data_IF_718737173337
#
_entry.id   IF_718737173337
#
_cell.length_a   1.000
_cell.length_b   1.000
_cell.length_c   1.000
_cell.angle_alpha   90.00
_cell.angle_beta   90.00
_cell.angle_gamma   90.00
#
_symmetry.space_group_name_H-M   'P 1'
#
loop_
_entity.id
_entity.type
_entity.pdbx_description
1 polymer ?
#
# COMPACT_ATOMS: atom_id res chain seq x y z
N UNK A 1 0.89 -29.47 -22.35
CA UNK A 1 2.06 -29.54 -22.42
C UNK A 1 3.11 -28.61 -21.52
N UNK A 2 3.16 -28.72 -20.55
CA UNK A 2 4.31 -27.71 -20.14
C UNK A 2 5.91 -27.74 -20.29
N UNK A 3 5.99 -26.92 -20.75
CA UNK A 3 8.01 -26.58 -20.77
C UNK A 3 8.17 -26.75 -19.48
N UNK A 4 9.39 -27.64 -19.40
CA UNK A 4 9.71 -27.69 -18.10
C UNK A 4 11.66 -27.64 -18.51
N UNK A 5 11.33 -26.71 -19.95
CA UNK A 5 12.80 -26.56 -20.27
C UNK A 5 13.16 -24.99 -20.37
N UNK A 6 12.76 -24.32 -19.28
CA UNK A 6 13.36 -23.09 -18.93
C UNK A 6 14.24 -23.13 -17.85
N UNK A 7 15.15 -22.86 -18.35
CA UNK A 7 16.59 -22.62 -17.40
C UNK A 7 16.11 -21.32 -16.61
N UNK A 8 15.95 -21.18 -15.06
CA UNK A 8 15.49 -20.23 -14.66
C UNK A 8 16.41 -19.52 -14.63
N UNK A 9 16.04 -17.92 -15.04
CA UNK A 9 16.27 -16.53 -15.09
C UNK A 9 17.80 -16.69 -14.49
N UNK A 10 18.13 -16.92 -13.24
CA UNK A 10 19.03 -16.90 -12.23
C UNK A 10 19.81 -17.67 -12.49
N UNK A 11 19.89 -18.95 -12.93
CA UNK A 11 20.70 -20.03 -13.55
C UNK A 11 21.33 -19.30 -14.79
N UNK A 12 20.34 -18.51 -15.67
CA UNK A 12 21.21 -18.40 -16.88
C UNK A 12 22.16 -17.17 -16.76
N UNK A 13 21.56 -15.84 -16.21
CA UNK A 13 22.45 -15.02 -15.52
C UNK A 13 23.67 -15.57 -14.54
N UNK A 14 23.60 -16.37 -13.71
CA UNK A 14 24.68 -16.66 -13.28
C UNK A 14 25.95 -17.73 -13.96
N UNK A 15 25.44 -18.04 -15.12
CA UNK A 15 26.39 -19.02 -15.71
C UNK A 15 27.42 -18.07 -16.92
N UNK A 16 26.03 -16.79 -17.24
CA UNK A 16 27.03 -15.67 -18.17
C UNK A 16 27.81 -14.85 -17.31
N UNK A 17 27.82 -15.14 -16.09
CA UNK A 17 28.38 -14.25 -15.20
C UNK A 17 30.40 -15.44 -14.90
N UNK A 18 30.05 -16.53 -14.89
CA UNK A 18 30.48 -17.00 -14.50
C UNK A 18 31.84 -17.44 -15.85
N UNK A 19 30.66 -17.90 -17.09
CA UNK A 19 31.81 -17.37 -18.71
C UNK A 19 32.54 -16.28 -18.46
N UNK A 20 31.65 -15.04 -17.95
CA UNK A 20 32.42 -14.09 -18.71
C UNK A 20 33.69 -13.70 -17.47
N UNK A 21 33.83 -13.87 -16.37
CA UNK A 21 34.67 -13.68 -15.29
C UNK A 21 35.75 -15.01 -15.98
N UNK A 22 35.46 -16.72 -16.57
CA UNK A 22 36.64 -17.55 -16.95
C UNK A 22 37.19 -16.61 -18.59
N UNK A 23 36.33 -16.16 -19.15
CA UNK A 23 37.04 -15.62 -20.44
C UNK A 23 37.95 -14.65 -19.82
N UNK A 24 37.18 -13.46 -18.93
CA UNK A 24 38.15 -12.06 -18.61
C UNK A 24 39.55 -12.79 -17.93
N UNK A 25 39.52 -13.89 -17.22
CA UNK A 25 40.65 -14.19 -16.17
C UNK A 25 41.19 -15.13 -17.37
N UNK A 26 41.16 -15.70 -18.06
CA UNK A 26 41.60 -16.50 -19.60
C UNK A 26 42.46 -15.47 -20.45
N UNK A 27 41.60 -14.27 -20.54
CA UNK A 27 42.50 -13.25 -21.53
C UNK A 27 43.69 -12.51 -20.66
N UNK A 28 43.55 -12.38 -19.49
CA UNK A 28 44.40 -11.60 -18.96
C UNK A 28 45.26 -12.36 -17.45
N UNK A 29 45.86 -13.53 -17.87
CA UNK A 29 45.53 -14.65 -16.86
C UNK A 29 47.00 -14.54 -16.38
N UNK A 30 47.83 -14.11 -16.80
CA UNK A 30 48.88 -13.72 -16.44
C UNK A 30 49.70 -12.03 -15.62
N UNK A 31 48.47 -11.21 -16.12
CA UNK A 31 48.54 -10.10 -15.06
C UNK A 31 47.39 -10.64 -13.64
N UNK A 32 46.63 -11.72 -13.75
CA UNK A 32 45.86 -12.33 -12.76
C UNK A 32 46.68 -12.99 -11.90
N UNK A 33 47.43 -13.89 -11.91
CA UNK A 33 48.61 -14.86 -11.27
C UNK A 33 49.82 -13.52 -10.81
N UNK A 34 50.04 -12.99 -11.58
CA UNK A 34 51.21 -11.83 -11.04
C UNK A 34 50.53 -10.75 -10.22
N UNK A 35 49.19 -10.30 -9.87
CA UNK A 35 48.95 -9.34 -9.40
C UNK A 35 47.77 -9.96 -8.15
N UNK A 36 47.86 -11.31 -7.94
CA UNK A 36 46.70 -11.73 -7.05
C UNK A 36 46.75 -11.30 -6.20
N UNK A 37 47.52 -11.04 -5.40
CA UNK A 37 47.58 -10.49 -3.74
C UNK A 37 46.92 -8.76 -3.95
N UNK A 38 47.26 -8.44 -4.99
CA UNK A 38 46.84 -7.01 -4.97
C UNK A 38 44.93 -7.02 -5.32
N UNK A 39 44.93 -7.94 -6.14
CA UNK A 39 43.34 -7.98 -6.56
C UNK A 39 42.27 -8.45 -5.29
N UNK A 40 43.04 -9.31 -4.49
CA UNK A 40 42.54 -9.76 -3.42
C UNK A 40 42.13 -8.63 -2.10
N UNK A 41 43.41 -7.40 -2.20
CA UNK A 41 43.42 -6.63 -1.36
C UNK A 41 42.44 -5.35 -1.90
N UNK A 42 42.28 -4.96 -3.34
CA UNK A 42 40.98 -4.32 -3.60
C UNK A 42 39.40 -4.75 -3.79
N UNK A 43 39.49 -6.19 -4.10
CA UNK A 43 37.78 -6.24 -3.38
C UNK A 43 37.85 -6.64 -2.08
N UNK A 44 38.59 -6.72 -1.02
CA UNK A 44 38.32 -6.44 0.27
C UNK A 44 38.23 -5.42 0.76
N UNK A 45 38.73 -4.23 0.32
CA UNK A 45 38.66 -2.70 0.90
C UNK A 45 37.53 -2.23 -0.01
N UNK A 46 36.85 -2.86 -1.37
CA UNK A 46 35.79 -2.29 -1.74
C UNK A 46 34.65 -3.09 -1.79
N UNK A 47 34.62 -4.43 -0.88
CA UNK A 47 33.36 -5.25 -1.23
C UNK A 47 31.87 -4.62 -0.49
N UNK A 48 32.05 -4.25 0.01
CA UNK A 48 30.64 -2.99 0.70
C UNK A 48 30.20 -2.47 -0.44
N UNK A 49 31.11 -1.77 -1.35
CA UNK A 49 30.53 -0.66 -2.25
C UNK A 49 30.19 -1.41 -3.61
N UNK A 50 31.07 -2.97 -4.11
CA UNK A 50 30.54 -3.72 -4.90
C UNK A 50 29.53 -4.48 -4.93
N UNK A 51 28.69 -4.90 -3.67
CA UNK A 51 27.65 -5.06 -3.18
C UNK A 51 26.46 -4.32 -3.74
N UNK A 52 26.86 -2.63 -3.25
CA UNK A 52 25.80 -1.67 -3.13
C UNK A 52 25.68 -1.66 -5.05
N UNK A 53 26.70 -1.48 -5.55
CA UNK A 53 26.69 -1.13 -6.93
C UNK A 53 26.33 -2.17 -8.12
N UNK A 54 26.24 -3.86 -7.64
CA UNK A 54 25.75 -5.18 -8.14
C UNK A 54 24.28 -4.65 -7.63
N UNK A 55 23.54 -4.63 -6.69
CA UNK A 55 22.22 -4.42 -6.03
C UNK A 55 21.63 -3.36 -7.19
N UNK A 56 22.50 -2.26 -7.03
CA UNK A 56 22.23 -1.05 -8.05
C UNK A 56 21.45 -1.59 -9.46
N UNK A 57 22.17 -2.47 -10.05
CA UNK A 57 22.00 -2.85 -11.72
C UNK A 57 20.90 -3.91 -11.74
N UNK A 58 21.16 -4.75 -10.43
CA UNK A 58 19.81 -5.76 -10.23
C UNK A 58 18.51 -5.29 -9.88
N UNK A 59 18.21 -4.22 -9.22
CA UNK A 59 17.32 -3.69 -9.27
C UNK A 59 16.64 -2.55 -10.33
N UNK A 60 17.62 -1.87 -11.13
CA UNK A 60 17.55 -1.25 -12.16
C UNK A 60 17.06 -2.31 -12.96
N UNK A 61 17.40 -4.00 -13.34
CA UNK A 61 17.61 -4.55 -14.71
C UNK A 61 15.90 -5.15 -14.63
N UNK A 62 15.71 -5.43 -13.19
CA UNK A 62 14.33 -5.85 -12.84
C UNK A 62 12.78 -5.02 -13.01
N UNK A 63 13.20 -3.53 -12.92
CA UNK A 63 12.39 -2.61 -12.84
C UNK A 63 12.06 -2.57 -14.31
N UNK A 64 13.07 -2.08 -15.48
CA UNK A 64 13.45 -1.95 -16.41
C UNK A 64 12.54 -3.48 -17.19
N UNK A 65 12.52 -4.54 -16.72
CA UNK A 65 12.12 -5.83 -16.79
C UNK A 65 10.81 -5.93 -16.66
N UNK A 66 10.36 -5.73 -15.43
CA UNK A 66 9.17 -5.29 -14.92
C UNK A 66 8.11 -4.18 -16.01
N UNK A 67 9.01 -3.01 -16.61
CA UNK A 67 8.11 -1.99 -17.40
C UNK A 67 8.10 -2.78 -18.73
N UNK A 68 9.03 -3.34 -19.13
CA UNK A 68 8.79 -3.99 -20.39
C UNK A 68 7.86 -4.98 -20.75
N UNK A 69 7.67 -5.73 -19.45
CA UNK A 69 6.68 -7.12 -19.75
C UNK A 69 5.26 -6.48 -19.57
N UNK A 70 5.07 -4.95 -18.77
CA UNK A 70 3.51 -4.16 -18.65
C UNK A 70 3.73 -3.38 -19.90
N UNK A 71 4.65 -2.96 -20.81
CA UNK A 71 4.60 -2.37 -22.02
C UNK A 71 4.30 -3.26 -22.95
N UNK A 72 4.85 -4.09 -23.31
CA UNK A 72 4.53 -5.31 -24.25
C UNK A 72 3.51 -6.08 -24.21
N UNK A 73 2.68 -6.22 -23.19
CA UNK A 73 1.63 -6.68 -22.96
C UNK A 73 1.56 -7.61 -22.40
N UNK A 74 2.46 -8.63 -21.87
CA UNK A 74 2.62 -9.76 -21.12
C UNK A 74 1.72 -10.34 -19.89
N UNK A 75 1.21 -9.40 -19.34
CA UNK A 75 -0.01 -9.00 -18.27
C UNK A 75 -0.87 -8.11 -18.51
N UNK A 76 -1.81 -8.68 -19.79
CA UNK A 76 -3.10 -8.17 -19.18
C UNK A 76 -4.10 -8.03 -18.28
N UNK A 77 -3.73 -8.37 -16.83
CA UNK A 77 -4.29 -8.78 -15.86
C UNK A 77 -4.75 -7.50 -14.83
N UNK A 78 -3.83 -6.38 -14.84
CA UNK A 78 -4.52 -5.40 -14.51
C UNK A 78 -4.66 -4.23 -15.37
N UNK A 79 -4.71 -4.27 -16.31
CA UNK A 79 -5.30 -3.39 -17.15
C UNK A 79 -7.11 -3.39 -16.94
N UNK A 80 -7.70 -4.62 -16.88
CA UNK A 80 -9.17 -4.71 -16.46
C UNK A 80 -9.61 -4.30 -15.35
N UNK A 81 -8.85 -4.17 -14.31
CA UNK A 81 -9.10 -3.86 -12.89
C UNK A 81 -9.27 -2.49 -12.94
N UNK A 82 -8.11 -1.24 -13.86
CA UNK A 82 -8.26 -0.59 -13.81
C UNK A 82 -9.25 0.23 -14.74
N UNK A 83 -9.67 -0.10 -15.80
CA UNK A 83 -11.03 -0.28 -16.15
C UNK A 83 -12.28 -0.17 -15.66
N UNK A 84 -12.23 -0.97 -14.88
CA UNK A 84 -13.25 -1.17 -13.79
C UNK A 84 -13.55 -0.07 -12.96
N UNK A 85 -12.25 0.17 -12.29
CA UNK A 85 -12.13 1.69 -11.23
C UNK A 85 -12.30 2.83 -11.55
N UNK A 86 -12.47 3.12 -12.49
CA UNK A 86 -12.76 4.81 -13.43
C UNK A 86 -11.30 5.46 -12.54
N UNK A 87 -10.38 5.19 -12.36
CA UNK A 87 -9.59 6.13 -11.45
C UNK A 87 -8.40 7.24 -12.13
N UNK A 88 -9.28 8.13 -12.39
CA UNK A 88 -8.46 9.11 -12.76
C UNK A 88 -7.05 9.25 -11.97
N UNK A 89 -6.14 9.01 -13.03
CA UNK A 89 -4.78 9.12 -13.10
C UNK A 89 -4.55 10.84 -12.79
N UNK A 90 -3.67 11.15 -11.17
CA UNK A 90 -3.51 12.38 -10.83
C UNK A 90 -2.01 12.46 -11.88
N UNK A 91 -2.01 12.74 -13.17
CA UNK A 91 -0.37 13.35 -13.85
C UNK A 91 -0.01 14.35 -13.25
N UNK A 92 -0.85 15.34 -12.21
CA UNK A 92 0.15 16.56 -11.63
C UNK A 92 1.45 15.93 -10.75
N UNK A 93 0.79 15.12 -10.35
CA UNK A 93 1.08 14.51 -8.32
C UNK A 93 2.51 13.54 -9.24
N UNK A 94 2.24 12.68 -10.26
CA UNK A 94 3.13 12.22 -10.91
C UNK A 94 4.60 12.59 -11.35
N UNK A 95 3.98 13.86 -12.48
CA UNK A 95 5.04 14.93 -12.87
C UNK A 95 5.81 15.50 -11.64
N UNK A 96 5.18 15.63 -10.73
CA UNK A 96 5.82 16.50 -9.38
C UNK A 96 6.82 15.30 -8.86
N UNK A 97 6.24 14.38 -8.21
CA UNK A 97 7.46 13.48 -7.77
C UNK A 97 8.39 12.76 -8.83
N UNK A 98 8.15 12.97 -10.16
CA UNK A 98 9.41 12.30 -10.73
C UNK A 98 10.28 13.66 -10.87
N UNK A 99 9.75 15.18 -11.06
CA UNK A 99 10.58 16.08 -11.35
C UNK A 99 11.36 16.64 -9.81
N UNK A 100 10.86 16.20 -8.64
CA UNK A 100 11.49 16.23 -7.30
C UNK A 100 12.51 15.12 -6.90
N UNK A 101 12.17 14.08 -7.83
CA UNK A 101 13.42 12.88 -7.59
C UNK A 101 14.78 12.85 -8.18
N UNK A 102 14.32 13.82 -9.67
CA UNK A 102 15.73 14.22 -10.75
C UNK A 102 16.49 15.28 -10.03
N UNK A 103 15.60 16.17 -9.47
CA UNK A 103 15.98 17.33 -8.79
C UNK A 103 17.35 17.09 -7.77
N UNK A 104 16.51 16.11 -6.92
CA UNK A 104 17.49 15.14 -5.96
C UNK A 104 18.75 14.50 -6.34
N UNK A 105 18.63 13.41 -7.30
CA UNK A 105 19.71 13.24 -8.03
C UNK A 105 21.24 13.90 -8.84
N UNK A 106 20.31 15.38 -9.06
CA UNK A 106 21.32 16.44 -9.50
C UNK A 106 21.85 17.03 -8.70
N UNK A 107 21.15 17.05 -7.32
CA UNK A 107 21.76 17.85 -6.05
C UNK A 107 22.97 16.98 -5.75
N UNK A 108 22.65 15.56 -5.52
CA UNK A 108 23.95 14.44 -5.10
C UNK A 108 24.83 13.74 -5.99
N UNK A 109 24.14 14.05 -7.25
CA UNK A 109 25.34 14.04 -8.46
C UNK A 109 26.96 13.73 -7.98
N UNK A 110 27.53 14.51 -7.55
CA UNK A 110 28.88 15.16 -7.15
C UNK A 110 29.13 13.96 -5.86
N UNK A 111 28.51 13.92 -4.99
CA UNK A 111 28.75 13.05 -4.04
C UNK A 111 28.65 11.57 -4.32
N UNK A 112 27.86 11.27 -5.00
CA UNK A 112 27.42 10.17 -5.77
C UNK A 112 28.73 9.83 -6.91
N UNK A 113 29.16 10.41 -7.64
CA UNK A 113 30.42 10.66 -8.43
C UNK A 113 31.59 10.58 -7.35
N UNK A 114 31.95 11.31 -6.22
CA UNK A 114 33.08 10.95 -5.88
C UNK A 114 33.45 9.62 -4.81
N UNK A 115 32.00 8.87 -4.13
CA UNK A 115 31.64 8.12 -3.77
C UNK A 115 31.91 6.97 -4.60
N UNK A 116 32.11 6.87 -5.71
CA UNK A 116 31.74 5.42 -6.77
C UNK A 116 33.43 5.64 -7.28
N UNK A 117 34.04 6.86 -7.24
CA UNK A 117 35.41 6.96 -7.61
C UNK A 117 36.32 6.64 -6.74
N UNK A 118 35.87 6.91 -5.70
CA UNK A 118 37.15 6.61 -4.15
C UNK A 118 37.22 5.00 -3.84
N UNK A 119 35.72 4.28 -4.14
CA UNK A 119 35.62 3.07 -4.00
C UNK A 119 35.42 2.12 -5.31
N UNK A 120 35.93 2.88 -6.37
CA UNK A 120 36.27 2.08 -7.75
C UNK A 120 37.87 2.22 -7.97
N UNK A 121 38.60 3.41 -7.17
CA UNK A 121 39.79 3.28 -7.82
C UNK A 121 40.80 2.21 -7.35
N UNK A 122 41.13 1.07 -6.67
CA UNK A 122 41.85 0.19 -6.77
C UNK A 122 41.49 -0.88 -7.75
N UNK A 123 40.44 -0.70 -8.45
CA UNK A 123 40.06 -1.34 -9.66
C UNK A 123 40.87 -0.59 -10.86
N UNK A 124 41.42 0.57 -10.97
CA UNK A 124 41.96 1.34 -12.07
C UNK A 124 42.94 0.44 -12.97
N UNK A 125 43.79 -0.47 -12.50
CA UNK A 125 45.19 -0.92 -12.48
C UNK A 125 44.69 -1.93 -13.15
N UNK A 126 43.38 -2.98 -12.76
CA UNK A 126 42.79 -3.97 -12.68
C UNK A 126 41.94 -3.84 -14.60
N UNK A 127 41.26 -2.72 -14.35
CA UNK A 127 40.76 -2.70 -15.44
C UNK A 127 41.23 -2.07 -16.66
N UNK A 128 42.15 -0.60 -16.33
CA UNK A 128 43.12 0.00 -17.20
C UNK A 128 41.87 0.74 -18.53
N UNK A 129 41.82 0.47 -19.41
CA UNK A 129 41.15 1.07 -20.54
C UNK A 129 39.80 1.33 -20.38
N UNK A 130 39.45 0.41 -20.00
CA UNK A 130 37.81 -0.17 -19.16
C UNK A 130 37.74 0.36 -18.21
N UNK A 131 38.29 1.28 -17.51
CA UNK A 131 37.83 1.83 -15.91
C UNK A 131 37.24 2.85 -16.16
N UNK A 132 36.96 3.92 -17.33
CA UNK A 132 36.28 4.87 -17.66
C UNK A 132 34.86 4.46 -17.55
N UNK A 133 34.40 3.85 -18.46
CA UNK A 133 33.45 3.13 -18.86
C UNK A 133 32.85 2.56 -17.78
N UNK A 134 33.67 1.83 -17.08
CA UNK A 134 32.79 1.03 -15.82
C UNK A 134 32.59 2.06 -14.88
N UNK A 135 33.35 3.21 -14.58
CA UNK A 135 32.90 4.09 -13.45
C UNK A 135 31.52 4.49 -13.68
N UNK A 136 31.63 4.50 -15.07
CA UNK A 136 29.92 5.62 -15.97
C UNK A 136 29.03 4.52 -15.94
N UNK A 137 29.40 3.36 -15.66
CA UNK A 137 28.54 2.41 -15.94
C UNK A 137 27.68 2.40 -14.24
N UNK A 138 28.70 2.24 -13.86
CA UNK A 138 28.21 2.48 -12.44
C UNK A 138 27.64 3.27 -11.82
N UNK A 139 27.89 4.62 -12.53
CA UNK A 139 27.57 5.78 -11.68
C UNK A 139 25.95 6.19 -12.42
N UNK A 140 25.66 5.82 -13.97
CA UNK A 140 24.55 5.67 -14.34
C UNK A 140 23.81 4.85 -13.73
N UNK A 141 23.63 3.46 -13.52
CA UNK A 141 22.83 2.63 -12.33
C UNK A 141 22.69 3.03 -11.11
N UNK A 142 23.74 3.63 -10.52
CA UNK A 142 23.38 4.14 -9.30
C UNK A 142 22.72 5.78 -9.19
N UNK A 143 23.04 6.23 -9.90
CA UNK A 143 21.65 7.64 -10.34
C UNK A 143 20.13 7.16 -10.38
N UNK A 144 20.13 6.04 -11.28
CA UNK A 144 18.73 6.08 -11.93
C UNK A 144 18.02 5.29 -10.57
N UNK A 145 18.84 4.25 -9.77
CA UNK A 145 18.41 4.05 -8.52
C UNK A 145 18.52 4.58 -7.41
N UNK A 146 18.74 6.00 -7.40
CA UNK A 146 18.62 6.82 -6.36
C UNK A 146 17.72 7.59 -6.80
N UNK A 147 16.92 7.70 -7.92
CA UNK A 147 16.30 8.42 -8.59
C UNK A 147 14.53 7.83 -8.05
N UNK A 148 14.89 5.90 -8.52
CA UNK A 148 13.39 5.59 -7.91
C UNK A 148 13.54 5.43 -6.44
N UNK A 149 14.41 5.21 -5.53
CA UNK A 149 14.40 5.31 -4.52
C UNK A 149 13.93 6.67 -3.56
N UNK A 150 14.01 8.27 -4.00
CA UNK A 150 13.63 8.71 -4.33
C UNK A 150 12.54 9.35 -4.63
N UNK A 151 11.71 8.83 -5.59
CA UNK A 151 10.30 8.52 -5.84
C UNK A 151 9.57 7.83 -4.88
N UNK A 152 10.31 6.96 -4.69
CA UNK A 152 9.18 5.63 -3.80
C UNK A 152 9.28 6.47 -2.41
N UNK A 153 9.91 7.36 -1.40
CA UNK A 153 10.54 8.04 -0.66
C UNK A 153 9.38 9.12 -0.68
N UNK A 154 9.03 10.09 -1.47
CA UNK A 154 8.18 10.96 -1.40
C UNK A 154 6.67 10.55 -1.83
N UNK A 155 6.67 9.35 -2.19
CA UNK A 155 5.18 8.60 -2.57
C UNK A 155 4.60 8.09 -0.88
N UNK A 156 5.78 8.04 -0.25
CA UNK A 156 5.32 7.11 0.87
C UNK A 156 5.33 8.28 2.00
N UNK A 157 6.05 9.34 2.18
CA UNK A 157 5.63 10.78 2.73
C UNK A 157 4.41 11.58 2.23
N UNK A 158 3.82 11.25 1.26
CA UNK A 158 2.88 11.69 0.71
C UNK A 158 1.82 11.12 1.27
N UNK A 159 2.04 9.73 1.12
CA UNK A 159 0.80 8.91 2.10
C UNK A 159 0.70 8.63 3.11
N UNK A 160 1.43 8.82 3.86
CA UNK A 160 1.26 8.71 5.80
C UNK A 160 0.85 10.54 5.83
N UNK A 161 1.19 11.07 5.41
CA UNK A 161 0.57 12.63 5.26
C UNK A 161 -0.74 12.91 4.78
N UNK A 162 -1.44 12.03 4.18
CA UNK A 162 -3.12 11.46 4.07
C UNK A 162 -3.57 10.36 5.04
N UNK A 163 -2.18 9.86 5.59
CA UNK A 163 -2.94 8.95 6.60
C UNK A 163 -3.08 9.65 8.19
N UNK A 164 -2.39 10.68 8.31
CA UNK A 164 -2.26 11.80 9.33
C UNK A 164 -3.71 12.91 8.78
N UNK A 165 -3.32 13.10 7.52
CA UNK A 165 -4.57 14.07 7.56
C UNK A 165 -6.03 13.53 7.19
N UNK A 166 -6.36 12.50 8.05
CA UNK A 166 -7.60 11.65 8.25
C UNK A 166 -8.68 12.33 7.85
N UNK A 167 -8.77 11.47 7.16
CA UNK A 167 -10.11 11.54 6.34
C UNK A 167 -11.15 10.59 6.87
N UNK A 168 -11.44 11.02 8.30
CA UNK A 168 -12.27 10.29 9.32
C UNK A 168 -13.40 10.58 8.25
N UNK A 169 -14.49 9.13 8.22
CA UNK A 169 -15.91 9.72 8.36
C UNK A 169 -16.74 10.43 8.55
N UNK A 170 -17.32 11.37 8.23
CA UNK A 170 -18.63 12.46 8.91
C UNK A 170 -18.59 11.70 10.51
N UNK A 171 -18.43 12.16 11.18
CA UNK A 171 -19.29 11.56 12.42
C UNK A 171 -20.90 11.68 12.05
N UNK A 172 -21.20 10.70 12.58
CA UNK A 172 -22.69 9.90 13.08
C UNK A 172 -23.05 11.26 13.31
N UNK A 173 -24.14 11.84 12.91
CA UNK A 173 -24.82 12.71 13.53
C UNK A 173 -25.61 12.31 14.38
N UNK A 174 -25.82 12.76 15.78
CA UNK A 174 -26.83 12.93 16.74
C UNK A 174 -27.60 13.97 16.91
N UNK A 175 -28.61 13.75 16.90
CA UNK A 175 -30.06 14.95 17.02
C UNK A 175 -30.98 14.51 18.21
N UNK A 176 -31.10 15.36 18.80
CA UNK A 176 -31.99 15.66 20.06
C UNK A 176 -33.53 14.46 19.56
N UNK A 177 -34.03 13.82 19.89
CA UNK A 177 -35.27 13.47 19.72
C UNK A 177 -35.51 12.79 18.50
N UNK A 178 -34.41 12.46 17.63
CA UNK A 178 -34.29 11.93 16.40
C UNK A 178 -33.54 10.46 15.90
N UNK A 179 -33.53 10.20 15.27
CA UNK A 179 -33.31 8.70 14.86
C UNK A 179 -32.95 9.05 13.54
N UNK A 180 -31.05 8.69 13.22
CA UNK A 180 -30.26 9.05 12.55
C UNK A 180 -30.01 7.57 11.65
N UNK A 181 -30.62 7.55 10.17
CA UNK A 181 -31.14 6.73 9.48
C UNK A 181 -29.61 6.15 8.82
N UNK A 182 -29.24 7.22 7.97
CA UNK A 182 -27.96 7.42 7.42
C UNK A 182 -27.79 8.80 6.68
N UNK A 183 -27.07 8.69 5.91
CA UNK A 183 -26.38 9.52 4.87
C UNK A 183 -27.35 9.62 3.61
N UNK A 184 -27.83 10.56 2.63
CA UNK A 184 -28.81 10.76 1.55
C UNK A 184 -27.91 11.57 0.69
N UNK A 185 -27.97 10.48 -0.43
CA UNK A 185 -27.19 11.35 -1.88
C UNK A 185 -26.10 11.10 -1.93
N UNK A 186 -24.96 9.82 -1.51
CA UNK A 186 -24.21 9.92 -2.20
C UNK A 186 -23.78 9.21 -3.52
N UNK A 187 -24.78 9.36 -3.90
CA UNK A 187 -24.55 8.81 -5.68
C UNK A 187 -24.22 9.61 -6.66
N UNK A 188 -24.07 11.07 -6.44
CA UNK A 188 -23.90 12.28 -6.47
C UNK A 188 -22.57 12.09 -6.37
N UNK A 189 -21.47 12.38 -7.10
CA UNK A 189 -20.02 12.40 -7.46
C UNK A 189 -19.42 13.85 -6.94
N UNK A 190 -19.86 14.75 -6.03
CA UNK A 190 -19.87 15.82 -5.41
C UNK A 190 -19.10 15.86 -4.41
N UNK A 191 -17.61 16.08 -4.34
CA UNK A 191 -16.83 15.97 -3.10
C UNK A 191 -17.66 16.80 -1.77
N UNK A 192 -18.53 17.79 -1.73
CA UNK A 192 -18.69 18.64 -0.75
C UNK A 192 -19.36 18.07 0.10
N UNK A 193 -20.38 17.12 -0.82
CA UNK A 193 -21.53 16.36 -0.55
C UNK A 193 -20.75 14.99 0.51
N UNK A 194 -19.55 14.74 0.27
CA UNK A 194 -18.44 14.03 1.15
C UNK A 194 -18.55 14.52 2.37
N UNK A 195 -17.66 15.87 2.59
CA UNK A 195 -17.47 16.37 3.45
C UNK A 195 -18.68 16.82 4.32
N UNK A 196 -19.62 17.15 4.29
CA UNK A 196 -20.86 17.48 4.82
C UNK A 196 -22.19 16.99 4.22
N UNK A 197 -22.31 15.39 4.47
CA UNK A 197 -23.30 14.62 4.33
C UNK A 197 -24.68 15.28 4.61
N UNK A 198 -25.79 14.80 3.88
CA UNK A 198 -27.19 15.61 4.22
C UNK A 198 -27.53 13.78 5.18
N UNK A 199 -28.22 14.42 6.08
CA UNK A 199 -29.08 12.87 7.08
C UNK A 199 -30.20 12.60 6.83
N UNK A 200 -31.04 11.61 6.61
CA UNK A 200 -31.74 11.24 7.06
C UNK A 200 -32.02 11.32 8.14
N UNK A 201 -33.24 11.93 8.76
CA UNK A 201 -33.69 11.57 10.45
C UNK A 201 -34.93 11.75 10.52
N UNK A 202 -35.60 10.59 11.19
CA UNK A 202 -36.90 10.40 11.84
C UNK A 202 -37.33 11.41 13.15
N UNK A 203 -37.92 12.11 13.52
CA UNK A 203 -37.85 12.82 14.39
C UNK A 203 -38.93 11.55 15.06
N UNK A 204 -38.76 11.57 17.02
CA UNK A 204 -39.75 10.92 17.74
C UNK A 204 -41.06 10.82 17.29
N UNK A 205 -42.16 11.78 17.21
CA UNK A 205 -43.35 11.48 16.75
C UNK A 205 -43.49 10.10 15.79
N UNK A 206 -42.38 10.48 14.62
CA UNK A 206 -42.71 9.79 13.54
C UNK A 206 -42.54 8.34 14.32
N UNK A 207 -41.87 7.83 15.08
CA UNK A 207 -41.18 6.39 15.31
C UNK A 207 -42.16 5.87 16.14
N UNK A 208 -43.74 6.15 16.38
CA UNK A 208 -44.96 5.81 16.56
C UNK A 208 -45.70 5.03 15.32
N UNK A 209 -44.84 5.20 14.00
CA UNK A 209 -44.67 4.31 12.70
C UNK A 209 -44.02 3.14 12.68
N UNK A 210 -44.58 2.33 11.63
CA UNK A 210 -43.27 1.11 11.78
C UNK A 210 -42.36 1.37 10.90
N UNK A 211 -41.09 0.83 11.16
CA UNK A 211 -39.83 0.92 10.30
C UNK A 211 -39.65 -0.97 9.25
N UNK A 212 -39.67 -0.46 8.47
CA UNK A 212 -39.59 -1.52 7.57
C UNK A 212 -37.57 -1.92 6.87
N UNK A 213 -36.70 -2.85 7.67
CA UNK A 213 -35.61 -2.66 7.22
C UNK A 213 -35.40 -3.90 6.13
N UNK A 214 -34.81 -3.87 4.71
CA UNK A 214 -35.12 -4.98 3.84
C UNK A 214 -33.70 -4.82 3.26
N UNK A 215 -33.00 -5.55 2.60
CA UNK A 215 -31.64 -6.14 1.83
C UNK A 215 -31.42 -7.57 1.69
N UNK A 216 -30.49 -8.23 0.58
CA UNK A 216 -30.13 -9.47 0.65
C UNK A 216 -28.97 -9.77 1.59
N UNK A 217 -28.74 -10.68 1.83
CA UNK A 217 -27.43 -11.32 2.51
C UNK A 217 -26.40 -10.57 2.25
N UNK A 218 -25.92 -10.41 3.77
CA UNK A 218 -24.47 -9.31 3.92
C UNK A 218 -24.66 -8.36 3.28
N UNK A 219 -25.59 -7.69 3.31
CA UNK A 219 -26.09 -6.03 3.08
C UNK A 219 -25.78 -5.29 4.23
N UNK A 220 -25.56 -5.37 5.63
CA UNK A 220 -25.56 -5.56 7.05
C UNK A 220 -26.73 -4.88 7.67
N UNK A 221 -27.95 -5.76 7.48
CA UNK A 221 -29.23 -4.83 7.49
C UNK A 221 -29.30 -4.90 9.46
N UNK A 222 -28.41 -5.99 9.84
CA UNK A 222 -28.59 -5.92 11.29
C UNK A 222 -26.95 -5.24 11.97
N UNK A 223 -26.20 -5.33 11.43
CA UNK A 223 -24.74 -4.71 12.25
C UNK A 223 -24.61 -2.99 11.37
N UNK A 224 -25.03 -3.02 10.52
CA UNK A 224 -24.60 -1.68 9.83
C UNK A 224 -26.43 -0.76 9.96
N UNK A 225 -27.58 -1.54 10.22
CA UNK A 225 -28.79 -0.92 10.58
C UNK A 225 -29.68 -0.43 11.97
N UNK A 226 -29.94 -2.22 12.48
CA UNK A 226 -30.63 -2.22 13.76
C UNK A 226 -29.70 -2.15 14.92
N UNK A 227 -28.56 -2.52 14.92
CA UNK A 227 -27.83 -2.14 15.94
C UNK A 227 -27.34 -0.71 16.28
N UNK A 228 -27.21 0.09 15.07
CA UNK A 228 -27.23 1.26 15.02
C UNK A 228 -28.62 2.03 15.34
N UNK A 229 -29.10 1.55 15.50
CA UNK A 229 -31.00 2.10 15.57
C UNK A 229 -31.06 1.89 17.06
N UNK A 230 -30.82 0.46 17.79
CA UNK A 230 -30.55 0.24 18.94
C UNK A 230 -29.44 1.13 19.93
N UNK A 231 -28.36 1.52 19.16
CA UNK A 231 -27.56 2.29 20.11
C UNK A 231 -28.03 3.50 20.25
N UNK A 232 -28.96 4.13 19.32
CA UNK A 232 -29.59 5.89 19.18
C UNK A 232 -30.71 5.18 19.90
N UNK A 233 -31.78 4.29 19.83
CA UNK A 233 -33.01 4.39 21.13
C UNK A 233 -32.98 3.88 22.34
N UNK A 234 -32.02 3.12 22.57
CA UNK A 234 -31.36 3.05 23.96
C UNK A 234 -30.12 3.70 24.75
N UNK A 235 -30.00 5.13 23.51
CA UNK A 235 -29.19 5.91 24.49
C UNK A 235 -29.33 7.63 24.86
N UNK A 236 -28.69 8.09 24.77
CA UNK A 236 -29.23 9.60 25.34
C UNK A 236 -29.89 10.51 24.07
N UNK A 237 -30.18 9.48 22.87
CA UNK A 237 -30.72 10.60 21.60
C UNK A 237 -32.17 11.29 21.86
N UNK A 238 -32.96 10.38 22.92
CA UNK A 238 -34.33 11.11 23.41
C UNK A 238 -34.35 11.05 25.02
N UNK A 239 -35.03 11.70 24.91
CA UNK A 239 -35.48 12.33 26.14
C UNK A 239 -36.27 11.00 27.37
N UNK A 240 -36.86 10.54 26.63
CA UNK A 240 -37.76 9.37 26.88
C UNK A 240 -37.24 8.24 26.52
N UNK A 241 -36.41 6.98 27.04
CA UNK A 241 -36.18 5.42 26.37
C UNK A 241 -37.29 4.78 26.23
N UNK A 242 -37.15 4.61 25.09
CA UNK A 242 -38.32 3.70 24.62
C UNK A 242 -38.16 2.35 25.25
N UNK A 243 -39.23 1.68 26.08
CA UNK A 243 -39.09 0.07 26.21
C UNK A 243 -39.57 -0.70 24.64
N UNK A 244 -38.58 -1.54 24.93
CA UNK A 244 -38.60 -2.26 23.59
C UNK A 244 -38.77 -4.09 23.50
N UNK A 245 -39.19 -4.61 23.36
CA UNK A 245 -39.33 -6.13 22.49
C UNK A 245 -38.75 -6.25 21.47
N UNK A 246 -37.83 -7.14 22.00
CA UNK A 246 -36.68 -7.35 20.92
C UNK A 246 -36.99 -9.06 20.84
N UNK A 247 -37.31 -9.19 19.40
CA UNK A 247 -37.28 -10.32 18.95
C UNK A 247 -36.17 -10.90 18.23
N UNK A 248 -35.44 -12.18 18.25
CA UNK A 248 -34.00 -12.84 17.25
C UNK A 248 -33.85 -14.20 17.40
N UNK A 249 -34.92 -14.49 16.15
CA UNK A 249 -34.83 -16.30 15.86
C UNK A 249 -33.76 -16.77 15.62
N UNK A 250 -32.46 -15.93 15.35
CA UNK A 250 -31.06 -16.28 14.92
C UNK A 250 -30.22 -16.58 15.96
N UNK A 251 -30.52 -15.69 17.35
CA UNK A 251 -29.53 -15.83 18.44
C UNK A 251 -28.38 -14.83 18.17
N UNK A 252 -27.91 -13.89 17.25
CA UNK A 252 -26.85 -13.27 16.58
C UNK A 252 -26.81 -11.73 17.12
N UNK A 253 -28.17 -11.77 17.36
CA UNK A 253 -28.68 -9.75 17.85
C UNK A 253 -28.61 -9.47 19.50
N UNK A 254 -28.94 -10.76 20.04
CA UNK A 254 -29.36 -10.34 21.93
C UNK A 254 -28.04 -10.08 22.26
N UNK A 255 -26.48 -10.77 21.73
CA UNK A 255 -25.77 -10.46 22.48
C UNK A 255 -25.33 -9.36 22.66
N UNK A 256 -25.75 -8.24 21.11
CA UNK A 256 -25.00 -7.19 21.16
C UNK A 256 -26.04 -6.17 21.79
N UNK A 257 -27.14 -5.75 21.71
CA UNK A 257 -28.15 -5.50 22.42
C UNK A 257 -28.06 -5.67 23.74
N UNK A 258 -27.39 -6.73 24.60
CA UNK A 258 -26.96 -6.80 26.53
C UNK A 258 -25.92 -6.10 26.51
N UNK A 259 -24.86 -5.97 25.59
CA UNK A 259 -24.05 -5.16 25.64
C UNK A 259 -24.05 -3.81 25.65
N UNK A 260 -24.99 -3.51 24.81
CA UNK A 260 -25.29 -2.40 24.24
C UNK A 260 -25.77 -1.27 25.60
N UNK A 261 -26.78 -2.37 26.40
CA UNK A 261 -27.68 -2.11 27.76
C UNK A 261 -26.44 -1.71 28.78
N UNK A 262 -25.35 -3.11 29.21
CA UNK A 262 -24.52 -3.34 29.92
C UNK A 262 -23.37 -2.12 29.77
N UNK A 263 -22.85 -1.44 28.69
CA UNK A 263 -22.08 -0.11 28.71
C UNK A 263 -23.07 0.65 28.88
N UNK A 264 -24.17 1.03 29.15
CA UNK A 264 -25.32 2.06 29.92
C UNK A 264 -25.52 1.94 31.55
N UNK A 265 -25.20 0.90 31.80
CA UNK A 265 -25.82 0.65 32.95
C UNK A 265 -27.22 0.10 32.98
N UNK A 266 -27.78 -0.07 31.82
CA UNK A 266 -29.68 -0.30 32.39
C UNK A 266 -29.67 -1.78 32.11
N UNK A 267 -28.65 -2.40 32.43
CA UNK A 267 -28.69 -3.91 31.86
C UNK A 267 -30.01 -4.76 33.03
N UNK A 268 -30.25 -3.89 34.02
CA UNK A 268 -30.92 -4.40 35.03
C UNK A 268 -32.49 -4.35 35.23
N UNK A 269 -33.08 -3.53 33.74
CA UNK A 269 -34.28 -2.86 33.25
C UNK A 269 -34.99 -4.27 32.28
N UNK A 270 -34.04 -5.20 32.03
CA UNK A 270 -33.41 -5.69 30.86
C UNK A 270 -34.36 -7.31 31.45
N UNK A 271 -35.54 -7.74 30.79
CA UNK A 271 -36.41 -8.84 31.23
C UNK A 271 -36.09 -9.47 29.81
N UNK A 272 -35.05 -11.09 30.51
CA UNK A 272 -35.00 -12.53 29.17
C UNK A 272 -35.94 -13.55 29.31
N UNK A 273 -36.91 -13.51 28.06
CA UNK A 273 -37.86 -15.15 27.59
C UNK A 273 -37.36 -15.66 26.54
N UNK A 274 -36.06 -16.85 26.92
CA UNK A 274 -35.07 -17.24 26.71
C UNK A 274 -33.92 -17.48 27.21
N UNK A 275 -33.05 -17.99 26.39
CA UNK A 275 -31.47 -17.87 26.59
C UNK A 275 -30.80 -16.76 25.93
N UNK A 276 -30.74 -16.25 27.58
CA UNK A 276 -29.86 -14.94 26.69
C UNK A 276 -28.18 -15.08 25.98
N UNK A 277 -27.86 -15.92 26.00
CA UNK A 277 -26.23 -16.44 25.43
C UNK A 277 -26.96 -16.73 24.27
N UNK A 278 -28.02 -16.82 23.23
CA UNK A 278 -28.10 -17.04 22.00
C UNK A 278 -28.30 -18.76 21.27
N UNK A 279 -27.99 -19.26 22.38
CA UNK A 279 -27.92 -20.75 22.14
C UNK A 279 -29.45 -21.28 21.94
N UNK A 280 -29.61 -21.64 20.50
CA UNK A 280 -30.94 -22.70 20.05
C UNK A 280 -30.67 -23.77 20.04
#
# INVERSE_FOLDING_TARGET
>A
MKSNNDVSPFIAIALLILVTIGLFGLHKYEFVINNWDYIRSAIYKTQNALVLFTLSIFINIYIISMIAERSLGYKKQGSKLRSIKNEKINYKNLALKSLLSLSGVVFFYGQILTYIEVNTLPFKPILGEVYPSFVKTVLMSSCFSYSLLLFWVIGVLGFLNILFQGHRLPSFKEVENHLTLGTVGEEENNFEKKVNPKWALIPQKALNGNILVTGSIGTGKTQGTILNFAEQLFGNNFHLTPSSLVLDPKGSFIPEIVNILKKRGSLNDCVYLGDADGNI
#
